data_IF_487886946135
#
_entry.id   IF_487886946135
#
_cell.length_a   1.000
_cell.length_b   1.000
_cell.length_c   1.000
_cell.angle_alpha   90.00
_cell.angle_beta   90.00
_cell.angle_gamma   90.00
#
_symmetry.space_group_name_H-M   'P 1'
#
loop_
_entity.id
_entity.type
_entity.pdbx_description
1 polymer ?
#
# COMPACT_ATOMS: atom_id res chain seq x y z
N UNK A 1 -11.51 -17.35 8.20
CA UNK A 1 -9.85 -17.32 7.73
C UNK A 1 -10.26 -15.74 7.49
N UNK A 2 -11.10 -15.58 6.58
CA UNK A 2 -10.61 -13.51 6.05
C UNK A 2 -11.23 -12.94 6.66
N UNK A 3 -12.47 -13.01 7.71
CA UNK A 3 -13.09 -12.08 8.63
C UNK A 3 -11.58 -12.02 9.44
N UNK A 4 -10.83 -13.04 10.24
CA UNK A 4 -9.83 -12.94 11.14
C UNK A 4 -8.62 -12.36 10.70
N UNK A 5 -8.03 -12.08 9.57
CA UNK A 5 -7.13 -11.83 8.68
C UNK A 5 -7.56 -10.12 9.34
N UNK A 6 -8.92 -9.72 8.24
CA UNK A 6 -9.42 -8.04 8.64
C UNK A 6 -9.07 -7.97 9.94
N UNK A 7 -9.69 -8.11 11.16
CA UNK A 7 -10.11 -7.70 12.70
C UNK A 7 -8.51 -7.55 12.82
N UNK A 8 -7.55 -8.52 12.25
CA UNK A 8 -5.96 -8.80 13.09
C UNK A 8 -5.68 -7.27 12.06
N UNK A 9 -5.79 -7.25 11.12
CA UNK A 9 -5.16 -6.30 10.47
C UNK A 9 -5.98 -4.88 10.59
N UNK A 10 -7.01 -4.46 11.16
CA UNK A 10 -7.55 -3.40 11.46
C UNK A 10 -6.88 -3.12 12.76
N UNK A 11 -6.80 -4.26 13.49
CA UNK A 11 -6.53 -3.94 15.10
C UNK A 11 -4.59 -3.01 14.84
N UNK A 12 -3.98 -4.53 14.40
CA UNK A 12 -3.07 -3.72 14.17
C UNK A 12 -2.53 -2.17 13.43
N UNK A 13 -3.25 -2.55 12.34
CA UNK A 13 -2.77 -0.97 11.65
C UNK A 13 -2.89 0.43 12.41
N UNK A 14 -4.00 0.10 13.15
CA UNK A 14 -4.24 1.28 14.10
C UNK A 14 -3.65 1.50 15.28
N UNK A 15 -3.26 0.62 15.75
CA UNK A 15 -1.99 0.60 17.30
C UNK A 15 -1.11 0.59 17.04
N UNK A 16 -0.55 0.21 15.01
CA UNK A 16 0.65 0.67 15.04
C UNK A 16 0.72 2.40 14.55
N UNK A 17 -0.31 3.00 13.91
CA UNK A 17 -0.42 4.53 14.01
C UNK A 17 -0.28 5.31 14.78
N UNK A 18 -1.19 4.31 15.89
CA UNK A 18 -1.16 5.66 17.66
C UNK A 18 0.72 5.35 18.15
N UNK A 19 1.01 4.18 17.97
CA UNK A 19 2.59 4.01 18.67
C UNK A 19 3.32 5.23 17.40
N UNK A 20 3.50 5.20 16.47
CA UNK A 20 4.04 5.96 15.31
C UNK A 20 3.81 7.57 15.95
N UNK A 21 2.56 7.79 16.21
CA UNK A 21 2.02 9.11 16.46
C UNK A 21 2.09 9.31 17.97
N UNK A 22 2.54 8.76 18.56
CA UNK A 22 3.22 8.87 20.49
C UNK A 22 4.39 9.22 20.64
N UNK A 23 5.22 9.15 19.30
CA UNK A 23 6.57 9.27 19.37
C UNK A 23 6.71 11.21 19.84
N UNK A 24 7.54 11.03 20.59
CA UNK A 24 8.08 12.58 21.52
C UNK A 24 8.51 13.42 20.54
N UNK A 25 9.33 13.35 19.20
CA UNK A 25 9.73 13.91 18.37
C UNK A 25 9.42 13.60 16.90
N UNK A 26 8.05 14.15 16.61
CA UNK A 26 7.79 13.24 15.30
C UNK A 26 8.07 14.11 14.19
N UNK A 27 8.55 13.79 13.21
CA UNK A 27 9.19 14.44 11.68
C UNK A 27 7.56 14.11 10.47
N UNK A 28 7.84 14.50 9.93
CA UNK A 28 6.70 14.67 8.69
C UNK A 28 6.59 13.43 8.04
N UNK A 29 7.92 12.40 8.15
CA UNK A 29 7.96 10.63 7.55
C UNK A 29 6.97 10.51 8.68
N UNK A 30 6.59 10.67 10.19
CA UNK A 30 6.02 9.77 11.18
C UNK A 30 4.71 10.43 10.44
N UNK A 31 4.40 11.39 10.61
CA UNK A 31 3.03 11.55 10.14
C UNK A 31 2.67 10.57 9.07
N UNK A 32 3.32 10.71 7.93
CA UNK A 32 3.06 10.15 6.22
C UNK A 32 3.18 8.80 7.03
N UNK A 33 3.45 7.99 7.17
CA UNK A 33 3.84 6.54 8.16
C UNK A 33 2.47 6.45 8.64
N UNK A 34 1.77 7.13 9.67
CA UNK A 34 0.93 6.93 10.85
C UNK A 34 -0.43 7.26 9.86
N UNK A 35 -0.39 8.16 8.98
CA UNK A 35 -1.62 8.13 8.39
C UNK A 35 -1.62 7.11 7.25
N UNK A 36 -0.64 6.79 6.63
CA UNK A 36 -0.85 5.45 6.20
C UNK A 36 -0.87 4.19 6.41
N UNK A 37 -0.62 4.02 7.65
CA UNK A 37 -0.85 2.31 8.51
C UNK A 37 -2.29 2.88 8.69
N UNK A 38 -3.09 4.23 9.01
CA UNK A 38 -4.49 4.52 9.43
C UNK A 38 -5.82 4.10 8.20
N UNK A 39 -4.73 4.16 6.80
CA UNK A 39 -5.54 4.05 5.58
C UNK A 39 -5.35 2.95 5.44
N UNK A 40 -4.69 1.74 6.14
CA UNK A 40 -4.72 0.20 5.40
C UNK A 40 -5.35 -0.19 6.47
N UNK A 41 -5.68 0.12 8.03
CA UNK A 41 -6.83 -0.11 9.01
C UNK A 41 -8.07 -0.01 8.60
N UNK A 42 -7.98 0.78 7.99
CA UNK A 42 -9.67 1.47 6.98
C UNK A 42 -9.83 0.89 6.77
N UNK A 43 -8.99 0.19 5.50
CA UNK A 43 -9.35 -1.04 4.51
C UNK A 43 -9.42 -2.28 4.71
N UNK A 44 -8.70 -2.64 6.07
CA UNK A 44 -8.87 -3.94 7.12
C UNK A 44 -10.48 -3.58 7.68
N UNK A 45 -10.91 -2.80 7.77
CA UNK A 45 -12.46 -2.62 8.51
C UNK A 45 -13.33 -2.53 7.16
N UNK A 46 -13.35 -1.88 6.10
CA UNK A 46 -13.85 -1.83 5.37
C UNK A 46 -14.13 -3.56 4.61
N UNK A 47 -12.90 -4.22 4.67
CA UNK A 47 -12.87 -5.44 4.10
C UNK A 47 -14.30 -6.58 4.83
N UNK A 48 -13.73 -6.35 6.40
CA UNK A 48 -14.31 -6.44 6.85
C UNK A 48 -16.31 -6.94 7.16
N UNK A 49 -16.80 -5.14 6.86
CA UNK A 49 -17.59 -4.50 6.86
C UNK A 49 -18.32 -5.25 5.75
N UNK A 50 -17.63 -5.58 4.63
CA UNK A 50 -18.14 -5.58 3.00
C UNK A 50 -19.07 -7.22 3.06
N UNK A 51 -17.93 -8.14 4.23
CA UNK A 51 -18.54 -9.44 3.88
C UNK A 51 -19.28 -9.40 4.87
N UNK A 52 -19.54 -8.71 6.05
CA UNK A 52 -20.93 -8.68 6.97
C UNK A 52 -22.34 -8.21 5.97
N UNK A 53 -21.99 -7.02 5.53
CA UNK A 53 -23.16 -6.03 4.58
C UNK A 53 -23.87 -7.28 3.42
N UNK A 54 -22.86 -7.75 2.52
CA UNK A 54 -22.98 -7.90 1.07
C UNK A 54 -22.46 -9.19 1.07
N UNK A 55 -22.31 -9.78 2.06
CA UNK A 55 -21.57 -11.88 1.81
C UNK A 55 -19.99 -11.72 1.15
N UNK A 56 -19.89 -10.74 0.77
CA UNK A 56 -19.13 -10.49 -0.44
C UNK A 56 -18.12 -9.26 -0.31
N UNK A 57 -16.91 -9.44 -0.40
CA UNK A 57 -16.21 -8.28 -0.61
C UNK A 57 -16.11 -7.56 -1.90
N UNK A 58 -16.33 -6.13 -1.73
CA UNK A 58 -16.08 -5.40 -2.80
C UNK A 58 -14.89 -5.12 -3.10
N UNK A 59 -14.55 -4.59 -4.51
CA UNK A 59 -13.83 -4.57 -5.68
C UNK A 59 -13.08 -3.52 -4.35
N UNK A 60 -11.55 -3.70 -3.87
CA UNK A 60 -11.10 -2.43 -3.27
C UNK A 60 -9.56 -2.20 -4.08
N UNK A 61 -9.18 -0.62 -3.93
CA UNK A 61 -8.45 -0.37 -4.76
C UNK A 61 -7.02 -0.50 -3.94
N UNK A 62 -6.60 -1.11 -3.09
CA UNK A 62 -5.49 -1.56 -2.54
C UNK A 62 -4.14 -0.72 -2.68
N UNK A 63 -4.28 -1.63 -3.97
CA UNK A 63 -2.28 -0.83 -5.06
C UNK A 63 -2.64 0.42 -4.96
N UNK A 64 -3.86 0.99 -5.45
CA UNK A 64 -3.85 2.77 -5.40
C UNK A 64 -3.70 3.76 -4.32
N UNK A 65 -3.90 3.22 -3.22
CA UNK A 65 -3.90 3.82 -1.82
C UNK A 65 -2.42 2.95 -1.68
N UNK A 66 -1.80 2.07 -1.80
CA UNK A 66 -0.25 1.48 -1.22
C UNK A 66 0.40 1.98 -2.02
N UNK A 67 0.54 2.38 -3.47
CA UNK A 67 1.49 2.76 -4.54
C UNK A 67 1.88 3.97 -4.21
N UNK A 68 0.92 5.18 -4.20
CA UNK A 68 1.26 6.72 -3.90
C UNK A 68 1.65 6.76 -2.43
N UNK A 69 0.86 5.32 -1.15
CA UNK A 69 1.70 6.06 -0.16
C UNK A 69 3.12 5.77 0.14
N UNK A 70 3.60 4.26 -0.49
CA UNK A 70 5.00 4.64 -0.58
C UNK A 70 5.40 5.12 -1.22
N UNK A 71 5.49 5.59 -1.95
CA UNK A 71 6.11 6.77 -2.78
C UNK A 71 6.18 8.20 -1.94
N UNK A 72 5.10 8.74 -1.03
CA UNK A 72 5.25 10.05 -0.15
C UNK A 72 6.30 9.28 0.69
N UNK A 73 6.30 8.27 1.74
CA UNK A 73 6.74 7.93 2.64
C UNK A 73 8.22 8.04 1.91
N UNK A 74 8.62 7.08 1.09
CA UNK A 74 10.22 6.96 0.30
C UNK A 74 10.85 8.49 0.39
N UNK A 75 10.10 9.27 -0.40
CA UNK A 75 10.15 10.61 -0.53
C UNK A 75 10.35 11.59 0.69
N UNK A 76 9.40 11.22 1.91
CA UNK A 76 9.60 12.09 2.86
C UNK A 76 10.66 11.40 3.49
N UNK A 77 11.36 9.91 3.37
CA UNK A 77 13.09 9.83 3.89
C UNK A 77 14.08 10.10 3.19
N UNK A 78 14.07 10.41 1.83
CA UNK A 78 15.13 10.41 0.90
C UNK A 78 15.31 11.80 0.85
N UNK A 79 14.75 12.98 0.67
CA UNK A 79 14.55 14.29 0.58
C UNK A 79 14.88 15.12 1.68
N UNK A 80 16.19 15.86 1.95
CA UNK A 80 16.09 16.56 3.22
C UNK A 80 15.07 17.95 3.03
N UNK A 81 14.80 18.36 2.25
CA UNK A 81 13.68 19.59 2.47
C UNK A 81 12.29 19.21 2.12
N UNK A 82 12.03 17.66 2.40
CA UNK A 82 10.56 17.14 2.27
C UNK A 82 9.74 18.21 3.46
N UNK A 83 8.70 18.44 3.01
CA UNK A 83 7.25 18.94 3.76
C UNK A 83 6.47 18.42 3.26
N UNK A 84 5.76 18.02 4.03
CA UNK A 84 4.06 17.38 3.83
C UNK A 84 2.59 18.47 3.30
N UNK A 85 2.44 18.29 2.19
CA UNK A 85 1.48 19.42 1.57
C UNK A 85 -0.14 19.11 1.40
N UNK A 86 -0.70 19.66 1.45
CA UNK A 86 -1.82 19.44 1.47
C UNK A 86 -2.34 18.78 -0.47
N UNK A 87 -1.79 19.40 -1.50
CA UNK A 87 -1.83 19.21 -2.75
C UNK A 87 -1.35 17.68 -2.73
N UNK A 88 -0.55 17.05 -1.79
CA UNK A 88 -0.14 15.43 -1.82
C UNK A 88 -1.56 15.02 -1.06
N UNK A 89 -2.59 15.20 -0.78
CA UNK A 89 -3.73 14.30 -1.16
C UNK A 89 -4.13 13.91 -1.84
N UNK A 90 -3.92 14.66 -3.20
CA UNK A 90 -4.55 14.93 -4.50
C UNK A 90 -4.34 13.22 -4.76
N UNK A 91 -3.15 12.47 -4.39
CA UNK A 91 -2.97 11.29 -4.71
C UNK A 91 -3.90 10.26 -4.27
N UNK A 92 -4.73 10.49 -3.12
CA UNK A 92 -5.68 9.90 -2.62
C UNK A 92 -7.13 9.23 -3.75
N UNK A 93 -7.21 10.51 -4.58
CA UNK A 93 -8.57 10.52 -5.19
C UNK A 93 -8.66 9.51 -6.29
N UNK A 94 -7.50 8.69 -7.10
CA UNK A 94 -8.14 7.55 -7.62
C UNK A 94 -8.46 6.48 -6.58
N UNK A 95 -7.74 6.30 -5.94
CA UNK A 95 -8.21 5.14 -4.61
C UNK A 95 -10.17 5.50 -4.09
N UNK A 96 -9.95 6.62 -3.57
CA UNK A 96 -11.16 7.32 -3.38
C UNK A 96 -12.32 6.98 -4.42
N UNK A 97 -12.39 7.81 -5.32
CA UNK A 97 -12.76 7.37 -6.55
C UNK A 97 -13.45 6.10 -7.14
N UNK A 98 -12.14 5.14 -7.12
CA UNK A 98 -12.59 3.57 -7.39
C UNK A 98 -13.21 3.41 -6.79
N UNK A 99 -13.03 3.75 -5.18
CA UNK A 99 -13.25 2.79 -3.85
C UNK A 99 -15.11 2.88 -4.28
N UNK A 100 -15.36 4.44 -4.31
CA UNK A 100 -16.80 4.73 -3.94
C UNK A 100 -17.85 4.35 -5.59
N UNK A 101 -17.14 4.15 -6.48
CA UNK A 101 -17.60 3.68 -7.93
C UNK A 101 -17.99 1.85 -7.72
N UNK A 102 -16.89 1.29 -6.84
CA UNK A 102 -17.40 -0.11 -6.68
C UNK A 102 -18.49 -0.10 -5.78
N UNK A 103 -18.51 0.61 -4.30
CA UNK A 103 -19.66 0.07 -4.04
C UNK A 103 -20.87 0.68 -4.97
N UNK A 104 -20.99 1.78 -5.31
CA UNK A 104 -22.16 2.25 -5.80
C UNK A 104 -22.73 1.26 -6.86
N UNK A 105 -21.44 0.19 -7.98
CA UNK A 105 -22.00 -1.07 -8.98
C UNK A 105 -22.30 -2.09 -8.24
N UNK A 106 -21.83 -2.53 -6.72
CA UNK A 106 -21.59 -3.39 -5.58
C UNK A 106 -20.58 -4.12 -6.68
N UNK A 107 -19.70 -3.55 -7.18
CA UNK A 107 -18.57 -4.54 -7.51
C UNK A 107 -18.11 -5.43 -7.16
N UNK A 108 -17.86 -7.33 -7.50
CA UNK A 108 -17.21 -7.71 -6.35
C UNK A 108 -15.77 -7.96 -6.86
N UNK A 109 -14.87 -7.94 -5.49
CA UNK A 109 -13.06 -8.11 -5.68
C UNK A 109 -12.83 -9.27 -6.72
N UNK A 110 -13.97 -10.21 -6.48
CA UNK A 110 -13.71 -11.58 -7.77
C UNK A 110 -13.44 -11.52 -9.41
N UNK A 111 -12.09 -12.16 -9.38
CA UNK A 111 -11.89 -11.94 -11.27
C UNK A 111 -12.59 -12.88 -11.99
N UNK A 112 -13.50 -13.94 -11.93
CA UNK A 112 -14.70 -14.27 -11.94
C UNK A 112 -14.78 -13.96 -12.99
N UNK A 113 -15.46 -14.01 -14.57
CA UNK A 113 -16.25 -13.89 -15.32
C UNK A 113 -15.65 -11.70 -15.97
N UNK A 114 -14.32 -11.93 -15.48
CA UNK A 114 -14.13 -10.22 -15.66
C UNK A 114 -14.05 -10.05 -16.81
N UNK A 115 -14.11 -10.42 -17.49
CA UNK A 115 -14.42 -9.94 -19.29
C UNK A 115 -15.46 -10.08 -19.65
N UNK A 116 -16.89 -10.32 -19.05
CA UNK A 116 -17.89 -11.09 -19.26
C UNK A 116 -18.80 -9.22 -19.76
N UNK A 117 -19.13 -9.10 -20.74
CA UNK A 117 -19.76 -7.79 -21.19
C UNK A 117 -20.95 -7.75 -20.21
N UNK A 118 -21.64 -6.61 -19.59
CA UNK A 118 -22.19 -6.45 -18.85
C UNK A 118 -22.00 -4.68 -18.54
N UNK A 119 -23.13 -3.55 -17.29
CA UNK A 119 -22.73 -2.50 -17.22
C UNK A 119 -21.98 -2.52 -16.53
N UNK A 120 -20.72 -3.03 -15.80
CA UNK A 120 -19.63 -2.62 -15.11
C UNK A 120 -18.15 -3.30 -15.64
N UNK A 121 -18.46 -3.50 -17.09
CA UNK A 121 -16.99 -3.63 -17.59
C UNK A 121 -15.89 -2.81 -18.01
N UNK A 122 -16.65 -1.52 -18.14
CA UNK A 122 -15.60 -0.23 -18.28
C UNK A 122 -15.12 0.25 -17.11
N UNK A 123 -15.93 -0.40 -16.17
CA UNK A 123 -15.11 0.18 -14.64
C UNK A 123 -13.85 -0.88 -14.27
N UNK A 124 -14.26 -2.03 -14.24
CA UNK A 124 -13.28 -2.98 -14.14
C UNK A 124 -12.07 -2.73 -14.97
N UNK A 125 -12.07 -2.67 -16.47
CA UNK A 125 -11.45 -2.21 -17.40
C UNK A 125 -10.17 -0.89 -16.40
N UNK A 126 -10.82 0.43 -16.08
CA UNK A 126 -10.71 1.58 -16.03
C UNK A 126 -9.98 0.88 -14.46
N UNK A 127 -10.38 0.42 -13.54
CA UNK A 127 -9.64 0.12 -12.36
C UNK A 127 -8.23 -0.63 -12.86
N UNK A 128 -8.08 -1.76 -13.57
CA UNK A 128 -7.02 -2.89 -14.17
C UNK A 128 -5.76 -1.97 -14.82
N UNK A 129 -6.30 -0.62 -15.79
CA UNK A 129 -5.75 0.05 -16.40
C UNK A 129 -4.82 1.26 -15.42
N UNK A 130 -6.07 1.54 -13.94
CA UNK A 130 -5.18 2.42 -12.90
C UNK A 130 -4.60 1.73 -12.14
N UNK A 131 -4.80 0.55 -11.97
CA UNK A 131 -3.75 0.07 -10.82
C UNK A 131 -2.67 -0.35 -11.53
N UNK A 132 -2.40 -0.48 -12.52
CA UNK A 132 -1.19 -0.80 -13.39
C UNK A 132 -0.28 0.30 -13.45
N UNK A 133 -0.90 1.22 -14.17
CA UNK A 133 -0.14 2.79 -13.96
C UNK A 133 -0.11 3.21 -12.99
N UNK A 134 -0.42 3.45 -12.07
CA UNK A 134 -0.30 3.62 -10.25
C UNK A 134 1.10 2.45 -10.03
N UNK A 135 0.73 1.59 -10.17
CA UNK A 135 1.89 0.43 -9.25
C UNK A 135 3.54 1.06 -10.73
N UNK A 136 3.47 1.19 -12.11
CA UNK A 136 4.59 1.17 -12.55
C UNK A 136 5.10 3.15 -12.14
N UNK A 137 4.17 3.53 -12.34
CA UNK A 137 4.44 4.81 -12.01
C UNK A 137 5.16 5.48 -10.54
N UNK A 138 4.22 5.06 -9.45
CA UNK A 138 4.68 5.62 -8.33
C UNK A 138 6.01 4.46 -7.96
N UNK A 139 6.28 2.95 -8.24
CA UNK A 139 7.23 1.96 -7.72
C UNK A 139 8.55 2.31 -8.47
N UNK A 140 8.74 2.57 -9.76
CA UNK A 140 9.67 2.98 -10.21
C UNK A 140 10.52 4.20 -9.44
N UNK A 141 9.40 5.43 -9.38
CA UNK A 141 10.16 6.77 -8.70
C UNK A 141 10.54 6.17 -7.28
N UNK A 142 9.69 5.09 -6.16
CA UNK A 142 10.74 5.06 -5.18
C UNK A 142 11.51 4.06 -5.59
N UNK A 143 11.41 3.24 -6.47
CA UNK A 143 13.28 2.47 -6.23
C UNK A 143 14.10 3.53 -7.08
N UNK A 144 13.98 4.20 -7.82
CA UNK A 144 14.85 5.33 -8.09
C UNK A 144 15.31 6.04 -7.21
N UNK A 145 14.09 6.76 -5.85
CA UNK A 145 14.59 7.43 -5.09
C UNK A 145 15.38 6.88 -3.77
N UNK A 146 15.37 5.62 -3.56
CA UNK A 146 16.13 4.52 -2.16
C UNK A 146 17.51 4.31 -3.25
N UNK A 147 17.51 4.09 -4.51
CA UNK A 147 18.54 3.76 -5.12
C UNK A 147 19.32 5.06 -5.30
N UNK A 148 18.96 5.52 -5.26
CA UNK A 148 19.85 7.55 -5.74
C UNK A 148 20.27 8.08 -4.35
N UNK A 149 19.83 7.51 -3.24
CA UNK A 149 20.14 8.42 -1.97
C UNK A 149 20.62 7.69 -0.83
N UNK A 150 21.50 6.02 -1.47
CA UNK A 150 21.71 4.92 -1.40
C UNK A 150 22.65 5.16 -1.79
N UNK A 151 23.27 5.46 -3.23
CA UNK A 151 24.68 5.91 -3.69
C UNK A 151 25.07 7.07 -3.10
N UNK A 152 23.91 8.02 -2.44
CA UNK A 152 24.93 9.49 -2.04
C UNK A 152 25.27 8.84 -0.90
N UNK A 153 25.19 7.85 -0.24
CA UNK A 153 25.22 7.54 1.19
C UNK A 153 26.48 7.11 1.11
N UNK A 154 26.86 5.97 0.42
CA UNK A 154 28.38 5.86 0.15
C UNK A 154 29.29 6.26 -0.29
N UNK A 155 28.51 7.52 -0.83
CA UNK A 155 30.29 8.66 -1.27
C UNK A 155 30.68 9.19 -0.14
N UNK A 156 29.49 9.80 0.98
CA UNK A 156 29.58 10.97 1.99
C UNK A 156 29.73 10.20 3.26
N UNK A 157 29.26 9.36 3.62
CA UNK A 157 29.44 8.46 5.01
C UNK A 157 29.12 6.83 5.37
N UNK A 158 30.77 6.62 5.35
CA UNK A 158 31.14 5.13 5.25
C UNK A 158 30.53 4.54 7.23
N UNK A 159 29.68 4.63 7.44
CA UNK A 159 29.13 4.74 8.74
C UNK A 159 28.21 3.67 8.87
N UNK A 160 28.49 2.56 9.49
CA UNK A 160 27.22 0.92 9.40
C UNK A 160 25.49 1.52 10.08
N UNK A 161 25.80 2.63 10.57
CA UNK A 161 24.54 3.11 10.98
C UNK A 161 23.68 4.06 9.96
N UNK A 162 24.28 4.34 9.04
CA UNK A 162 23.48 4.55 8.06
C UNK A 162 22.73 3.87 6.70
N UNK A 163 23.70 2.91 6.52
CA UNK A 163 23.39 1.58 5.85
C UNK A 163 22.47 0.78 6.48
N UNK A 164 22.62 0.95 7.51
CA UNK A 164 21.09 0.28 8.17
C UNK A 164 19.85 1.16 7.95
N UNK A 165 19.78 2.19 8.03
CA UNK A 165 18.81 2.76 7.84
C UNK A 165 17.88 2.81 6.47
N UNK A 166 18.67 2.39 5.46
CA UNK A 166 18.07 2.62 4.14
C UNK A 166 18.16 1.07 3.58
N UNK A 167 18.73 0.27 4.29
CA UNK A 167 18.49 -1.22 3.95
C UNK A 167 17.04 -1.57 4.47
N UNK A 168 16.75 -1.38 4.85
CA UNK A 168 14.70 -1.73 5.46
C UNK A 168 14.32 -1.23 4.67
N UNK A 169 14.41 0.14 3.85
CA UNK A 169 13.48 0.97 3.23
C UNK A 169 13.37 0.12 1.64
N UNK A 170 14.82 -0.17 1.00
CA UNK A 170 15.02 -1.05 0.19
C UNK A 170 14.01 -2.47 0.02
N UNK A 171 13.91 -3.20 1.42
CA UNK A 171 13.76 -3.88 1.59
C UNK A 171 11.92 -4.23 1.24
N UNK A 172 11.46 -2.64 1.72
CA UNK A 172 10.19 -2.58 1.96
C UNK A 172 9.31 -2.94 0.40
N UNK A 173 10.48 -2.01 -0.24
CA UNK A 173 10.31 -1.43 -2.06
C UNK A 173 10.41 -2.57 -3.16
N UNK A 174 11.20 -3.65 -2.62
CA UNK A 174 12.00 -4.61 -3.46
C UNK A 174 10.35 -5.88 -2.91
N UNK A 175 10.56 -6.35 -1.49
CA UNK A 175 9.33 -6.95 -1.53
C UNK A 175 7.60 -6.38 -1.71
N UNK A 176 7.70 -5.33 -1.74
CA UNK A 176 6.33 -5.18 -2.05
C UNK A 176 5.78 -5.26 -3.88
N UNK A 177 6.66 -4.75 -4.48
CA UNK A 177 7.09 -4.83 -6.03
C UNK A 177 6.95 -6.56 -6.66
N UNK A 178 7.91 -7.36 -5.41
CA UNK A 178 7.50 -8.78 -5.88
C UNK A 178 6.11 -9.03 -5.56
N UNK A 179 5.42 -8.96 -4.51
CA UNK A 179 4.18 -8.81 -3.86
C UNK A 179 3.52 -8.76 -5.63
N UNK A 180 3.43 -7.60 -5.63
CA UNK A 180 2.62 -6.82 -7.17
C UNK A 180 2.93 -7.57 -8.07
N UNK A 181 4.08 -7.76 -8.48
CA UNK A 181 4.08 -8.78 -10.09
C UNK A 181 3.68 -10.47 -9.73
N UNK A 182 3.89 -10.79 -8.47
CA UNK A 182 2.70 -11.97 -8.62
C UNK A 182 1.38 -12.07 -8.38
N UNK A 183 0.97 -10.91 -7.72
CA UNK A 183 -0.64 -10.23 -8.11
C UNK A 183 -1.00 -10.33 -9.16
N UNK A 184 -0.25 -9.86 -10.25
CA UNK A 184 -0.45 -9.43 -11.58
C UNK A 184 -0.58 -10.24 -12.17
N UNK A 185 0.85 -11.20 -11.94
CA UNK A 185 1.15 -12.59 -12.91
C UNK A 185 -0.77 -13.85 -12.51
N UNK A 186 -0.50 -13.43 -11.22
CA UNK A 186 -1.82 -14.66 -10.86
C UNK A 186 -3.09 -14.16 -11.01
N UNK A 187 -3.58 -12.92 -11.52
CA UNK A 187 -4.53 -11.94 -11.48
C UNK A 187 -4.51 -12.51 -13.23
N UNK A 188 -3.59 -12.23 -13.89
CA UNK A 188 -3.85 -12.35 -15.23
C UNK A 188 -4.06 -14.03 -15.60
N UNK A 189 -3.33 -14.86 -14.98
CA UNK A 189 -3.83 -16.03 -14.83
C UNK A 189 -4.98 -16.28 -14.68
N UNK A 190 -5.61 -16.18 -13.71
CA UNK A 190 -6.60 -16.69 -13.60
C UNK A 190 -8.13 -16.11 -14.38
N UNK A 191 -8.08 -14.51 -14.72
CA UNK A 191 -8.81 -14.03 -15.93
C UNK A 191 -8.66 -15.09 -17.17
N UNK A 192 -7.52 -15.11 -17.84
CA UNK A 192 -7.63 -16.06 -18.83
C UNK A 192 -7.51 -17.72 -19.17
N UNK A 193 -7.64 -18.41 -17.72
CA UNK A 193 -7.94 -19.71 -17.39
C UNK A 193 -9.47 -19.77 -17.22
N UNK A 194 -10.32 -18.51 -16.72
CA UNK A 194 -11.54 -18.56 -16.22
C UNK A 194 -11.63 -19.49 -14.95
N UNK A 195 -10.33 -19.79 -14.10
CA UNK A 195 -10.60 -20.52 -12.81
C UNK A 195 -10.62 -19.51 -11.68
N UNK A 196 -11.74 -19.90 -10.76
CA UNK A 196 -11.86 -18.53 -9.64
C UNK A 196 -10.91 -19.51 -8.62
N UNK A 197 -9.90 -18.34 -8.01
CA UNK A 197 -9.17 -18.76 -7.23
C UNK A 197 -9.34 -17.60 -6.29
N UNK A 198 -10.13 -18.40 -5.08
CA UNK A 198 -10.49 -17.96 -3.36
C UNK A 198 -8.72 -17.54 -2.73
N UNK A 199 -7.23 -17.90 -3.19
CA UNK A 199 -6.77 -17.78 -2.81
C UNK A 199 -5.93 -16.08 -3.05
N UNK A 200 -6.47 -15.39 -4.03
CA UNK A 200 -6.34 -13.90 -4.34
C UNK A 200 -6.63 -13.25 -2.99
N UNK A 201 -7.55 -13.13 -2.56
CA UNK A 201 -8.23 -12.27 -1.89
C UNK A 201 -7.12 -12.46 -0.26
N UNK A 202 -6.68 -14.32 -0.10
CA UNK A 202 -6.18 -14.26 1.21
C UNK A 202 -4.76 -13.79 0.83
N UNK A 203 -4.31 -13.83 -0.57
CA UNK A 203 -2.84 -13.47 -0.78
C UNK A 203 -2.70 -12.20 -0.60
N UNK A 204 -3.80 -10.98 -0.84
CA UNK A 204 -3.44 -10.02 -1.08
C UNK A 204 -3.85 -9.36 0.55
N UNK A 205 -4.51 -9.69 1.40
CA UNK A 205 -4.91 -9.13 2.31
C UNK A 205 -3.72 -10.14 3.49
N UNK A 206 -3.27 -10.58 3.48
CA UNK A 206 -1.90 -11.50 4.27
C UNK A 206 -0.62 -10.54 4.22
N UNK A 207 -0.51 -10.67 2.66
CA UNK A 207 0.48 -9.79 2.49
C UNK A 207 0.33 -8.11 2.99
N UNK A 208 -0.75 -7.54 3.04
CA UNK A 208 -1.04 -6.14 3.33
C UNK A 208 -0.85 -6.44 4.80
N UNK A 209 -1.10 -7.64 5.60
CA UNK A 209 -1.56 -7.55 7.01
C UNK A 209 0.60 -7.55 7.33
N UNK A 210 0.97 -8.23 6.54
CA UNK A 210 2.75 -8.41 6.73
C UNK A 210 3.45 -6.73 6.66
N UNK A 211 2.41 -6.13 5.41
CA UNK A 211 3.20 -5.04 5.62
C UNK A 211 2.96 -4.07 6.49
N UNK A 212 1.91 -3.81 7.04
CA UNK A 212 1.27 -3.62 8.49
C UNK A 212 2.73 -3.61 9.86
N UNK A 213 2.77 -4.94 9.62
CA UNK A 213 4.06 -5.34 10.56
C UNK A 213 5.16 -4.66 10.39
N UNK A 214 5.83 -4.60 9.38
CA UNK A 214 7.04 -4.56 8.90
C UNK A 214 6.87 -2.87 9.14
N UNK A 215 6.01 -1.98 8.53
CA UNK A 215 5.90 -0.94 8.25
C UNK A 215 6.16 -0.73 10.01
N UNK A 216 5.13 -0.89 10.98
CA UNK A 216 5.18 -0.60 12.38
C UNK A 216 6.32 -1.07 13.03
N UNK A 217 7.02 -2.23 12.89
CA UNK A 217 8.26 -2.49 13.15
C UNK A 217 9.32 -1.09 13.03
N UNK A 218 9.02 -1.29 11.63
CA UNK A 218 10.32 -0.37 11.32
C UNK A 218 10.51 1.04 11.35
N UNK A 219 9.12 1.69 10.88
CA UNK A 219 8.72 3.17 11.46
C UNK A 219 8.94 2.99 12.93
N UNK A 220 8.86 2.39 13.66
CA UNK A 220 9.21 3.36 15.39
C UNK A 220 10.59 2.98 15.30
N UNK A 221 11.45 2.11 14.73
CA UNK A 221 12.73 2.04 14.87
C UNK A 221 13.79 2.97 14.26
N UNK A 222 12.84 3.39 13.11
CA UNK A 222 13.62 4.74 12.45
C UNK A 222 13.41 6.00 13.19
N UNK A 223 14.94 6.57 13.40
CA UNK A 223 15.40 7.58 14.28
C UNK A 223 15.16 8.77 12.96
N UNK A 224 14.67 10.10 14.03
CA UNK A 224 15.31 11.14 12.70
C UNK A 224 16.29 11.36 12.24
N UNK A 225 16.58 11.28 11.34
CA UNK A 225 17.74 11.29 10.40
C UNK A 225 18.27 12.96 10.51
N UNK A 226 17.77 13.86 10.45
CA UNK A 226 18.15 15.02 10.97
C UNK A 226 17.74 15.37 12.06
N UNK A 227 18.46 16.00 13.22
CA UNK A 227 17.95 16.37 14.20
C UNK A 227 18.23 17.84 13.72
N UNK A 228 17.30 18.98 13.76
CA UNK A 228 16.79 20.50 14.12
C UNK A 228 17.47 20.77 15.47
#
# INVERSE_FOLDING_TARGET
MMETISWVGFSQGMFAAILVLAKKERSDSDRILAAWLSLLAIEFLLYAADYRIFGKPILSSSFLLFNPACYLYVRSLTLEDFRLRPVQLLHLLPYISVKLIAYLLREPYELDGYFEQDESLWFRILFSVTSVLSWIIYNSRSVMLVVRHRRGLEHEFSTIESREKVGWLLFVVVFYNLYCAFAVVIGAFNVLTGSPSPVMHVYSYSTMLAMVYILGFYGLWQTSIYKA
#
